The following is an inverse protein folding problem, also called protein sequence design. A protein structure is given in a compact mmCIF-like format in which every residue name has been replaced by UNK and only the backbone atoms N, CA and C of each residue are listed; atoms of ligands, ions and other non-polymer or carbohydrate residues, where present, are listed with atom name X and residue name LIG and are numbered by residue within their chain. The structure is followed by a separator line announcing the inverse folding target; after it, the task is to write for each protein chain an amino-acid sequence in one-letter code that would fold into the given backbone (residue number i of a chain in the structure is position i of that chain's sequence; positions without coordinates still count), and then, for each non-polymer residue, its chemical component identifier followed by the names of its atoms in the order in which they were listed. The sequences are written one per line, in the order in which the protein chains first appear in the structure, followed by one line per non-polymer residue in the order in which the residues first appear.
data_IF_371600780674
#
_entry.id   IF_371600780674
#
_cell.length_a   1.000
_cell.length_b   1.000
_cell.length_c   1.000
_cell.angle_alpha   90.00
_cell.angle_beta   90.00
_cell.angle_gamma   90.00
#
_symmetry.space_group_name_H-M   'P 1'
#
loop_
_entity.id
_entity.type
_entity.pdbx_description
1 polymer ?
#
# COMPACT_ATOMS: atom_id res chain seq x y z
N UNK A 1 -19.35 7.96 -1.62
CA UNK A 1 -19.09 6.85 -2.35
C UNK A 1 -19.17 5.39 -1.53
N UNK A 2 -19.90 4.19 -2.15
CA UNK A 2 -20.52 3.46 -0.70
C UNK A 2 -19.70 2.13 -0.42
N UNK A 3 -18.87 2.66 0.49
CA UNK A 3 -17.56 1.39 0.92
C UNK A 3 -17.50 0.67 0.22
N UNK A 4 -17.48 0.54 -1.42
CA UNK A 4 -17.40 -0.38 -2.35
C UNK A 4 -15.78 -0.40 -2.74
N UNK A 5 -15.25 -1.81 -2.78
CA UNK A 5 -13.86 -2.02 -3.00
C UNK A 5 -13.72 -1.61 -4.86
N UNK A 6 -13.48 -0.09 -5.35
CA UNK A 6 -13.80 0.33 -6.01
C UNK A 6 -12.82 1.19 -6.42
N UNK A 7 -12.60 2.44 -5.59
CA UNK A 7 -11.93 3.84 -6.01
C UNK A 7 -11.55 3.96 -4.42
N UNK A 8 -9.93 3.84 -4.07
CA UNK A 8 -8.55 3.72 -5.16
C UNK A 8 -8.19 2.06 -5.49
N UNK A 9 -9.30 1.26 -4.95
CA UNK A 9 -8.72 0.14 -4.89
C UNK A 9 -8.03 -0.35 -5.98
N UNK A 10 -9.11 -0.54 -6.77
CA UNK A 10 -8.96 -0.68 -8.73
C UNK A 10 -7.79 -0.16 -9.36
N UNK A 11 -7.38 1.23 -8.95
CA UNK A 11 -5.75 1.99 -9.61
C UNK A 11 -4.95 1.32 -8.94
N UNK A 12 -5.31 1.34 -7.25
CA UNK A 12 -4.09 1.36 -6.68
C UNK A 12 -3.86 -1.18 -6.82
N UNK A 13 -4.46 -1.21 -7.37
CA UNK A 13 -3.83 -2.58 -7.95
C UNK A 13 -3.65 -2.82 -8.76
N UNK A 14 -3.98 -1.83 -9.82
CA UNK A 14 -3.41 -1.72 -11.26
C UNK A 14 -1.51 -1.28 -11.34
N UNK A 15 -1.53 -0.01 -10.62
CA UNK A 15 -0.36 0.45 -10.26
C UNK A 15 0.28 -0.20 -9.39
N UNK A 16 -0.15 -1.30 -8.45
CA UNK A 16 0.67 -2.41 -7.82
C UNK A 16 1.24 -3.55 -8.57
N UNK A 17 0.54 -3.72 -9.93
CA UNK A 17 1.33 -4.86 -10.54
C UNK A 17 2.15 -3.41 -11.51
N UNK A 18 2.10 -2.76 -12.11
CA UNK A 18 3.07 -2.16 -12.85
C UNK A 18 4.49 -1.45 -11.94
N UNK A 19 4.37 -1.75 -10.95
CA UNK A 19 5.35 -1.46 -9.78
C UNK A 19 5.92 -2.75 -9.66
N UNK A 20 5.33 -3.67 -9.43
CA UNK A 20 6.17 -4.76 -9.20
C UNK A 20 6.87 -5.61 -10.53
N UNK A 21 6.53 -5.59 -11.40
CA UNK A 21 7.13 -5.26 -12.80
C UNK A 21 8.61 -4.95 -13.07
N UNK A 22 8.02 -3.66 -12.84
CA UNK A 22 9.58 -2.23 -12.44
C UNK A 22 10.55 -3.00 -11.33
N UNK A 23 10.40 -3.04 -10.79
CA UNK A 23 11.33 -3.39 -9.44
C UNK A 23 11.65 -5.10 -10.00
N UNK A 24 11.27 -5.65 -10.50
CA UNK A 24 11.81 -6.76 -11.08
C UNK A 24 13.05 -6.60 -12.37
N UNK A 25 12.49 -5.81 -12.96
CA UNK A 25 12.89 -5.44 -13.98
C UNK A 25 14.59 -4.56 -13.64
N UNK A 26 14.22 -3.90 -12.40
CA UNK A 26 15.41 -2.85 -12.08
C UNK A 26 16.29 -4.34 -11.57
N UNK A 27 15.72 -4.76 -10.80
CA UNK A 27 16.74 -6.28 -9.70
C UNK A 27 16.94 -7.16 -11.12
N UNK A 28 16.80 -7.49 -11.94
CA UNK A 28 17.40 -8.23 -12.93
C UNK A 28 18.47 -7.57 -13.85
N UNK A 29 18.14 -6.38 -13.95
CA UNK A 29 18.85 -5.87 -15.33
C UNK A 29 20.03 -4.57 -14.46
N UNK A 30 20.01 -4.34 -13.04
CA UNK A 30 20.12 -3.71 -12.30
C UNK A 30 22.16 -4.38 -11.90
N UNK A 31 22.87 -3.72 -11.55
CA UNK A 31 23.88 -4.22 -10.87
C UNK A 31 23.95 -4.59 -9.31
N UNK A 32 22.99 -4.08 -9.12
CA UNK A 32 22.81 -4.64 -7.53
C UNK A 32 22.83 -3.73 -6.52
N UNK A 33 23.44 -2.62 -6.91
CA UNK A 33 23.87 -1.53 -5.97
C UNK A 33 22.73 -0.89 -5.49
N UNK A 34 21.55 -0.30 -6.71
CA UNK A 34 20.62 0.30 -6.36
C UNK A 34 19.07 -0.26 -5.49
N UNK A 35 20.05 -1.26 -4.03
CA UNK A 35 19.35 -1.53 -3.40
C UNK A 35 19.08 -0.58 -2.13
N UNK A 36 17.91 -0.67 -1.13
CA UNK A 36 17.89 -0.47 0.16
C UNK A 36 17.82 -1.86 0.98
N UNK A 37 17.94 -2.23 1.98
CA UNK A 37 18.30 -3.53 2.73
C UNK A 37 16.55 -3.57 2.97
N UNK A 38 16.08 -5.19 3.04
CA UNK A 38 14.40 -5.71 2.98
C UNK A 38 14.74 -4.77 4.57
N UNK A 39 14.91 -5.11 5.40
CA UNK A 39 14.79 -5.32 6.92
C UNK A 39 14.40 -4.04 7.23
N UNK A 40 14.83 -2.82 6.55
CA UNK A 40 15.37 -1.35 6.75
C UNK A 40 13.62 -0.78 6.29
N UNK A 41 13.26 -1.48 4.66
CA UNK A 41 12.04 -1.42 4.45
C UNK A 41 10.78 -2.24 5.22
N UNK A 42 10.79 -3.30 6.01
CA UNK A 42 9.93 -3.49 6.74
C UNK A 42 9.99 -2.95 7.96
N UNK A 43 10.73 -2.47 8.81
CA UNK A 43 10.92 -1.51 9.61
C UNK A 43 10.03 0.06 9.51
N UNK A 44 10.40 0.21 8.72
CA UNK A 44 9.79 1.82 8.14
C UNK A 44 8.41 1.72 7.82
N UNK A 45 7.91 0.53 7.61
CA UNK A 45 6.67 0.24 6.87
C UNK A 45 5.88 0.22 8.53
N UNK A 46 6.36 -0.75 9.25
CA UNK A 46 5.62 -0.83 10.70
C UNK A 46 5.81 0.14 11.49
N UNK A 47 6.99 1.59 11.21
CA UNK A 47 7.08 2.57 12.19
C UNK A 47 5.75 3.83 10.83
N UNK A 48 5.57 3.74 10.00
CA UNK A 48 4.97 4.75 9.53
C UNK A 48 3.50 4.36 9.68
N UNK A 49 3.17 2.36 9.65
CA UNK A 49 1.88 2.41 10.03
C UNK A 49 1.43 1.99 11.46
N UNK A 50 2.59 2.40 12.50
CA UNK A 50 2.11 2.96 13.89
C UNK A 50 1.98 4.26 14.01
N UNK A 51 2.65 5.47 13.09
CA UNK A 51 2.25 7.36 13.23
C UNK A 51 0.87 6.98 12.29
N UNK A 52 0.62 6.52 11.63
CA UNK A 52 -0.46 6.57 10.81
C UNK A 52 -1.64 6.76 12.12
N UNK A 53 -2.85 8.15 11.36
CA UNK A 53 -3.84 8.44 12.06
C UNK A 53 -4.45 7.33 12.37
N UNK A 54 -5.30 7.06 13.72
CA UNK A 54 -6.57 5.81 13.52
C UNK A 54 -7.33 6.03 12.69
N UNK A 55 -7.89 7.71 12.29
CA UNK A 55 -9.01 7.72 10.91
C UNK A 55 -8.85 7.31 9.45
N UNK A 56 -7.67 6.97 9.37
CA UNK A 56 -6.92 6.70 7.73
C UNK A 56 -6.14 5.15 8.10
N UNK A 57 -6.07 4.48 8.78
CA UNK A 57 -5.64 3.00 8.91
C UNK A 57 -6.69 2.57 8.41
N UNK A 58 -7.13 2.90 7.04
CA UNK A 58 -8.16 1.84 6.04
C UNK A 58 -8.48 0.60 6.54
N UNK A 59 -7.74 -0.52 6.57
CA UNK A 59 -7.90 -1.94 7.47
C UNK A 59 -8.00 -2.33 8.45
N UNK A 60 -7.72 -1.65 9.51
CA UNK A 60 -7.27 -2.19 10.64
C UNK A 60 -8.75 -1.84 11.73
N UNK A 61 -9.62 -1.34 11.15
CA UNK A 61 -10.71 -1.14 11.84
C UNK A 61 -12.02 -1.41 11.15
N UNK A 62 -11.81 -1.93 9.48
CA UNK A 62 -12.95 -2.02 8.70
C UNK A 62 -13.04 -0.09 8.30
N UNK A 63 -11.99 0.34 8.20
CA UNK A 63 -11.67 1.55 7.79
C UNK A 63 -12.78 2.35 6.45
N UNK A 64 -12.94 3.22 6.39
CA UNK A 64 -14.11 3.97 5.54
C UNK A 64 -15.24 3.48 5.35
N UNK A 65 -15.71 2.72 5.85
CA UNK A 65 -17.05 1.60 5.73
C UNK A 65 -18.04 2.05 6.50
N UNK A 66 -17.23 2.61 7.57
CA UNK A 66 -18.12 3.02 8.96
C UNK A 66 -19.05 4.22 8.68
N UNK A 67 -19.17 5.05 7.71
CA UNK A 67 -19.30 6.26 7.66
C UNK A 67 -20.31 6.54 6.39
N UNK A 68 -21.03 5.22 6.29
CA UNK A 68 -22.38 5.07 5.78
C UNK A 68 -22.84 4.26 7.04
N UNK A 69 -24.22 5.06 7.47
CA UNK A 69 -25.08 3.81 7.58
C UNK A 69 -26.61 3.61 6.72
N UNK A 70 -26.26 2.42 6.60
CA UNK A 70 -27.22 1.51 5.29
C UNK A 70 -28.73 1.48 5.99
N UNK A 71 -29.39 2.96 5.74
CA UNK A 71 -30.67 2.83 5.82
C UNK A 71 -31.33 2.62 4.58
#
# INVERSE_FOLDING_TARGET
MAGLVQIPCIERNAFGAIKAINAASLALCGDGEHRVSLDQVVQTMAETGRDMNHRYKETSLGGLAMNFPEC
#
